data_IF_805459686211
#
_entry.id   IF_805459686211
#
_cell.length_a   1.000
_cell.length_b   1.000
_cell.length_c   1.000
_cell.angle_alpha   90.00
_cell.angle_beta   90.00
_cell.angle_gamma   90.00
#
_symmetry.space_group_name_H-M   'P 1'
#
loop_
_entity.id
_entity.type
_entity.pdbx_description
1 polymer ?
#
# COMPACT_ATOMS: atom_id res chain seq x y z
N UNK A 1 -7.14 -1.46 5.46
CA UNK A 1 -7.47 -0.28 4.39
C UNK A 1 -7.57 -0.34 2.62
N UNK A 2 -8.48 -0.65 2.13
CA UNK A 2 -9.55 -1.34 0.76
C UNK A 2 -9.53 -0.59 -0.64
N UNK A 3 -9.81 0.67 0.27
CA UNK A 3 -11.21 1.34 -1.07
C UNK A 3 -9.76 2.97 -0.95
N UNK A 4 -10.22 3.75 -2.51
CA UNK A 4 -9.41 4.67 -2.49
C UNK A 4 -10.91 5.54 -3.36
N UNK A 5 -10.95 6.66 -2.27
CA UNK A 5 -12.07 7.53 -2.55
C UNK A 5 -11.86 9.22 -3.37
N UNK A 6 -12.37 9.43 -4.23
CA UNK A 6 -12.00 11.27 -4.06
C UNK A 6 -13.33 11.42 -4.02
N UNK A 7 -13.44 12.65 -3.46
CA UNK A 7 -14.72 13.89 -4.28
C UNK A 7 -14.09 14.98 -4.08
N UNK A 8 -14.47 15.69 -4.89
CA UNK A 8 -14.36 17.24 -5.38
C UNK A 8 -15.56 18.22 -4.36
N UNK A 9 -15.35 18.76 -3.56
CA UNK A 9 -16.35 19.51 -2.97
C UNK A 9 -16.30 21.10 -3.27
N UNK A 10 -17.36 22.07 -3.03
CA UNK A 10 -17.66 23.34 -3.51
C UNK A 10 -18.30 23.61 -2.24
N UNK A 11 -17.70 24.44 -1.53
CA UNK A 11 -17.88 25.49 -0.41
C UNK A 11 -18.48 27.08 -0.77
N UNK A 12 -19.21 27.49 -1.05
CA UNK A 12 -20.48 28.38 -1.30
C UNK A 12 -19.96 29.71 -0.01
N UNK A 13 -20.43 31.21 -0.46
CA UNK A 13 -20.23 32.07 0.36
C UNK A 13 -20.71 32.12 2.01
N UNK A 14 -21.65 30.80 1.72
CA UNK A 14 -22.52 30.87 3.48
C UNK A 14 -22.15 29.71 4.07
N UNK A 15 -21.19 29.03 3.26
CA UNK A 15 -20.64 27.77 4.12
C UNK A 15 -20.59 26.62 4.10
N UNK A 16 -22.14 26.05 2.90
CA UNK A 16 -22.47 24.82 2.30
C UNK A 16 -21.74 24.28 1.54
N UNK A 17 -21.63 22.48 2.37
CA UNK A 17 -20.89 21.78 1.33
C UNK A 17 -21.35 21.55 0.30
N UNK A 18 -21.03 21.31 -1.03
CA UNK A 18 -21.75 21.01 -2.05
C UNK A 18 -20.75 19.80 -2.84
N UNK A 19 -21.07 18.71 -2.63
CA UNK A 19 -20.67 17.44 -3.62
C UNK A 19 -20.61 17.25 -4.95
N UNK A 20 -19.93 17.74 -5.83
CA UNK A 20 -19.75 18.02 -6.82
C UNK A 20 -19.57 16.88 -8.08
N UNK A 21 -18.50 16.24 -7.56
CA UNK A 21 -18.71 15.00 -8.23
C UNK A 21 -17.37 13.78 -6.61
N UNK A 22 -17.87 12.56 -6.72
CA UNK A 22 -17.53 11.23 -6.36
C UNK A 22 -16.56 10.34 -6.91
N UNK A 23 -16.08 9.74 -7.02
CA UNK A 23 -15.18 8.35 -7.60
C UNK A 23 -13.94 8.04 -7.02
N UNK A 24 -14.13 6.77 -7.29
CA UNK A 24 -13.44 5.84 -6.23
C UNK A 24 -13.24 4.32 -6.77
N UNK A 25 -12.24 3.65 -6.50
CA UNK A 25 -12.27 2.21 -6.43
C UNK A 25 -12.12 1.53 -5.13
N UNK A 26 -13.07 0.55 -5.10
CA UNK A 26 -13.15 -0.10 -3.49
C UNK A 26 -12.31 -1.29 -3.36
N UNK A 27 -11.05 -1.55 -4.48
CA UNK A 27 -10.25 -2.47 -4.39
C UNK A 27 -8.78 -1.82 -4.56
N UNK A 28 -8.48 -0.58 -4.34
CA UNK A 28 -7.18 -0.56 -4.00
C UNK A 28 -7.23 0.57 -2.78
N UNK A 29 -6.54 0.07 -1.68
CA UNK A 29 -6.01 0.98 -0.75
C UNK A 29 -5.18 0.32 0.05
N UNK A 30 -4.78 0.51 1.18
CA UNK A 30 -3.03 -0.37 1.93
C UNK A 30 -3.18 -1.05 2.03
N UNK A 31 -4.15 -2.28 2.05
CA UNK A 31 -3.87 -4.13 1.64
C UNK A 31 -3.15 -4.20 0.81
N UNK A 32 -3.41 -3.22 -0.62
CA UNK A 32 -2.76 -3.93 -1.83
C UNK A 32 -1.53 -3.35 -1.53
N UNK A 33 -0.95 -2.53 -1.46
CA UNK A 33 0.58 -2.05 -0.94
C UNK A 33 1.09 -3.20 0.09
N UNK A 34 0.11 -3.74 1.25
CA UNK A 34 1.04 -4.94 2.05
C UNK A 34 0.74 -6.04 0.97
N UNK A 35 0.45 -6.42 -0.14
CA UNK A 35 0.12 -7.11 -0.78
C UNK A 35 1.41 -7.26 -1.73
N UNK A 36 1.83 -6.11 -2.36
CA UNK A 36 2.93 -6.05 -3.07
C UNK A 36 4.32 -5.97 -2.32
N UNK A 37 4.28 -5.57 -0.88
CA UNK A 37 5.34 -6.19 -0.01
C UNK A 37 5.43 -7.59 0.33
N UNK A 38 4.48 -8.23 1.11
CA UNK A 38 4.39 -9.65 1.05
C UNK A 38 4.98 -10.31 -0.24
N UNK A 39 4.39 -10.53 -1.35
CA UNK A 39 4.91 -11.01 -2.57
C UNK A 39 6.39 -10.79 -2.89
N UNK A 40 6.99 -9.59 -2.77
CA UNK A 40 8.44 -9.17 -2.61
C UNK A 40 8.99 -10.02 -1.69
N UNK A 41 8.69 -10.02 -0.66
CA UNK A 41 9.59 -10.80 0.77
C UNK A 41 9.64 -12.24 0.29
N UNK A 42 8.33 -12.82 -0.12
CA UNK A 42 7.96 -14.09 -0.20
C UNK A 42 8.78 -14.51 -2.06
N UNK A 43 8.81 -14.12 -2.71
CA UNK A 43 9.62 -14.25 -3.73
C UNK A 43 10.80 -14.37 -3.35
N UNK A 44 11.56 -13.31 -2.58
CA UNK A 44 12.88 -13.16 -2.10
C UNK A 44 13.10 -14.79 -1.16
N UNK A 45 12.49 -14.94 -0.64
CA UNK A 45 12.47 -16.14 0.41
C UNK A 45 12.21 -17.42 0.13
N UNK A 46 11.49 -17.49 -1.57
CA UNK A 46 11.71 -18.47 -2.43
C UNK A 46 12.92 -18.67 -3.00
N UNK A 47 13.46 -17.49 -3.27
CA UNK A 47 14.56 -17.64 -4.41
C UNK A 47 16.27 -18.34 -3.42
N UNK A 48 15.71 -17.77 -1.70
CA UNK A 48 17.00 -17.95 -1.07
C UNK A 48 16.86 -19.09 -0.82
N UNK A 49 15.83 -19.83 -0.62
CA UNK A 49 15.25 -21.35 0.72
C UNK A 49 15.10 -22.16 -0.23
N UNK A 50 14.38 -22.01 -1.69
CA UNK A 50 13.83 -22.87 -2.12
C UNK A 50 12.40 -23.57 -1.91
N UNK A 51 11.53 -22.45 -0.58
CA UNK A 51 10.37 -23.03 0.39
C UNK A 51 9.26 -21.90 -0.40
N UNK A 52 8.12 -22.61 -0.51
CA UNK A 52 6.97 -21.69 -0.82
C UNK A 52 6.24 -21.36 0.79
N UNK A 53 6.55 -20.02 1.33
CA UNK A 53 5.59 -19.85 2.48
C UNK A 53 4.32 -19.71 2.42
N UNK A 54 3.94 -19.63 1.30
CA UNK A 54 1.93 -19.69 1.08
C UNK A 54 1.74 -20.93 1.04
N UNK A 55 2.09 -22.07 1.52
CA UNK A 55 1.94 -23.32 1.85
C UNK A 55 1.82 -23.35 3.34
N UNK A 56 1.88 -22.11 4.46
CA UNK A 56 1.73 -22.09 5.80
C UNK A 56 0.84 -21.09 5.64
N UNK A 57 -0.55 -21.21 6.52
CA UNK A 57 -0.96 -20.56 6.72
C UNK A 57 -0.60 -19.27 7.88
N UNK A 58 -0.11 -19.77 8.68
CA UNK A 58 0.80 -19.26 9.95
C UNK A 58 1.92 -17.91 9.67
N UNK A 59 2.46 -18.97 8.65
CA UNK A 59 3.60 -17.68 8.09
C UNK A 59 3.06 -16.99 7.25
N UNK A 60 1.72 -17.08 6.50
CA UNK A 60 1.35 -16.00 5.18
C UNK A 60 0.86 -14.41 6.52
N UNK A 61 0.17 -15.43 7.71
CA UNK A 61 -0.28 -14.37 8.65
C UNK A 61 1.18 -12.85 9.44
N UNK A 62 1.96 -14.21 9.79
CA UNK A 62 3.15 -13.32 10.12
C UNK A 62 3.83 -12.56 9.26
N UNK A 63 4.24 -12.57 7.67
CA UNK A 63 4.46 -11.87 7.30
C UNK A 63 3.17 -10.66 6.74
N UNK A 64 2.43 -11.01 6.66
CA UNK A 64 1.42 -9.78 6.55
C UNK A 64 1.56 -8.84 7.60
N UNK A 65 1.69 -9.34 8.37
CA UNK A 65 1.84 -7.83 9.37
C UNK A 65 3.21 -7.34 9.76
N UNK A 66 4.28 -8.03 9.70
CA UNK A 66 5.56 -7.86 9.16
C UNK A 66 5.69 -6.51 7.96
N UNK A 67 4.81 -6.96 6.59
CA UNK A 67 4.57 -6.22 5.88
C UNK A 67 4.01 -4.88 6.18
N UNK A 68 2.97 -4.69 6.71
CA UNK A 68 2.11 -4.09 7.40
C UNK A 68 2.91 -2.78 8.03
N UNK A 69 4.11 -3.44 8.90
CA UNK A 69 4.77 -2.75 10.15
C UNK A 69 5.83 -1.78 9.40
N UNK A 70 6.33 -3.02 8.20
CA UNK A 70 7.39 -2.41 7.59
C UNK A 70 7.00 -1.14 6.60
N UNK A 71 5.93 -1.57 5.99
CA UNK A 71 5.56 -0.47 5.24
C UNK A 71 5.20 1.13 5.89
N UNK A 72 4.31 1.20 7.12
CA UNK A 72 4.47 2.11 7.90
C UNK A 72 5.74 2.55 8.63
N UNK A 73 6.33 2.00 8.79
CA UNK A 73 7.80 2.49 9.34
C UNK A 73 8.71 3.86 7.58
N UNK A 74 8.77 2.58 6.79
CA UNK A 74 9.20 3.14 5.69
C UNK A 74 8.59 4.67 5.01
N UNK A 75 6.89 4.95 5.48
CA UNK A 75 6.46 6.26 5.71
C UNK A 75 7.45 7.61 6.27
N UNK A 76 8.22 6.58 7.33
CA UNK A 76 9.03 7.97 8.01
C UNK A 76 10.92 7.31 8.03
N UNK A 77 11.08 6.45 7.16
CA UNK A 77 12.34 6.03 7.63
C UNK A 77 12.71 5.50 6.00
N UNK A 78 13.93 5.84 5.45
CA UNK A 78 14.31 5.43 4.12
C UNK A 78 14.72 4.15 4.00
N UNK A 79 14.92 3.10 5.11
CA UNK A 79 15.25 1.91 5.05
C UNK A 79 14.74 1.34 6.25
N UNK A 80 13.75 -0.35 6.54
CA UNK A 80 13.42 -0.92 7.60
C UNK A 80 14.20 -2.35 7.46
N UNK A 81 14.18 -3.03 8.71
CA UNK A 81 14.55 -4.32 8.57
C UNK A 81 13.68 -5.47 9.02
N UNK A 82 13.36 -6.74 8.12
CA UNK A 82 12.29 -7.28 8.59
C UNK A 82 12.62 -8.55 9.05
N UNK A 83 12.50 -8.92 9.96
CA UNK A 83 12.81 -10.35 10.85
C UNK A 83 11.83 -11.33 11.51
N UNK A 84 11.66 -11.98 10.92
CA UNK A 84 10.78 -13.51 11.36
C UNK A 84 11.63 -14.15 11.60
N UNK A 85 12.17 -14.77 12.76
CA UNK A 85 12.29 -16.04 13.25
C UNK A 85 11.38 -16.97 13.17
N UNK A 86 11.60 -18.32 12.81
CA UNK A 86 11.12 -19.68 12.89
C UNK A 86 10.17 -19.14 11.86
N UNK A 87 9.98 -18.71 10.91
CA UNK A 87 8.89 -18.65 10.04
C UNK A 87 8.48 -20.16 9.53
N UNK A 88 9.18 -21.11 9.10
CA UNK A 88 9.15 -21.98 8.70
C UNK A 88 9.98 -23.23 9.18
N UNK A 89 9.83 -24.58 9.19
CA UNK A 89 10.27 -25.57 9.52
C UNK A 89 10.42 -26.51 8.27
N UNK A 90 11.56 -26.77 7.62
CA UNK A 90 11.72 -28.22 6.79
C UNK A 90 12.55 -29.06 7.16
N UNK A 91 12.15 -30.03 7.33
CA UNK A 91 12.80 -31.93 7.62
C UNK A 91 14.06 -31.83 7.53
N UNK A 92 14.51 -31.26 6.34
CA UNK A 92 16.04 -31.48 6.06
C UNK A 92 16.57 -30.19 6.75
N UNK A 93 16.65 -29.43 6.62
CA UNK A 93 17.48 -28.34 7.04
C UNK A 93 17.33 -27.41 8.71
N UNK A 94 15.59 -27.77 8.48
CA UNK A 94 15.12 -27.18 10.29
C UNK A 94 14.44 -25.96 10.23
N UNK A 95 14.95 -25.14 11.04
CA UNK A 95 13.68 -23.94 11.14
C UNK A 95 14.71 -22.85 10.58
N UNK A 96 13.48 -22.39 9.67
CA UNK A 96 14.55 -21.26 8.51
C UNK A 96 13.63 -19.49 9.43
N UNK A 97 14.60 -18.62 9.02
CA UNK A 97 14.22 -16.94 9.01
C UNK A 97 13.84 -16.37 8.17
N UNK A 98 12.81 -15.43 8.07
CA UNK A 98 12.98 -14.24 6.76
C UNK A 98 13.51 -13.05 7.59
N UNK A 99 15.07 -13.13 6.81
CA UNK A 99 15.70 -11.33 7.40
C UNK A 99 15.63 -10.63 6.09
N UNK A 100 15.61 -9.61 6.40
CA UNK A 100 15.38 -8.54 4.67
C UNK A 100 15.20 -7.75 4.93
N UNK A 101 16.14 -6.74 4.34
CA UNK A 101 15.90 -5.07 4.65
C UNK A 101 15.62 -4.58 3.04
N UNK A 102 15.07 -3.70 3.08
CA UNK A 102 14.13 -2.82 2.20
C UNK A 102 13.76 -1.68 2.04
N UNK A 103 14.68 -0.53 1.48
CA UNK A 103 14.29 0.21 1.20
C UNK A 103 12.79 1.10 0.86
N UNK A 104 12.68 2.39 0.84
CA UNK A 104 11.30 3.41 0.48
C UNK A 104 11.59 3.05 -0.77
N UNK A 105 12.70 3.67 -1.47
CA UNK A 105 12.46 3.59 -3.05
C UNK A 105 12.01 1.76 -3.82
N UNK A 106 12.55 0.73 -2.80
CA UNK A 106 11.99 -0.57 -3.47
C UNK A 106 10.80 -0.61 -3.37
N UNK A 107 9.84 -0.07 -1.91
CA UNK A 107 8.62 -0.08 -1.88
C UNK A 107 7.69 0.93 -2.87
N UNK A 108 8.24 1.75 -3.40
CA UNK A 108 7.85 2.61 -4.55
C UNK A 108 8.10 2.23 -5.84
N UNK A 109 9.05 1.18 -6.05
CA UNK A 109 9.12 0.60 -7.09
C UNK A 109 8.26 -0.63 -7.33
N UNK A 110 7.98 -1.43 -6.57
CA UNK A 110 7.16 -2.31 -6.50
C UNK A 110 5.21 -2.05 -6.62
N UNK A 111 5.25 -0.58 -5.92
CA UNK A 111 3.61 -0.54 -6.13
C UNK A 111 3.38 0.89 -6.84
N UNK A 112 4.56 1.29 -7.86
CA UNK A 112 4.00 2.44 -8.89
C UNK A 112 3.02 2.43 -9.64
N UNK A 113 2.44 0.72 -9.53
CA UNK A 113 1.32 0.71 -10.47
C UNK A 113 0.06 1.25 -9.67
N UNK A 114 0.45 0.96 -8.08
CA UNK A 114 -0.83 1.31 -7.12
C UNK A 114 -1.09 2.73 -7.37
N UNK A 115 0.21 3.61 -7.27
CA UNK A 115 0.27 5.14 -7.05
C UNK A 115 0.09 5.51 -8.63
N UNK A 116 -0.18 4.83 -9.25
CA UNK A 116 -0.42 5.44 -10.87
C UNK A 116 -1.91 5.58 -10.86
N UNK A 117 -2.52 4.30 -10.26
CA UNK A 117 -3.95 4.19 -10.12
C UNK A 117 -4.62 5.15 -9.69
N UNK A 118 -4.64 5.75 -8.40
CA UNK A 118 -4.79 6.84 -7.48
C UNK A 118 -5.11 8.26 -8.43
N UNK A 119 -3.52 8.75 -9.31
CA UNK A 119 -3.51 9.07 -9.98
C UNK A 119 -4.85 8.89 -11.36
N UNK A 120 -4.73 8.53 -11.99
CA UNK A 120 -5.69 8.33 -13.01
C UNK A 120 -7.03 8.49 -12.71
N UNK A 121 -8.03 7.55 -11.18
CA UNK A 121 -8.95 7.92 -11.03
C UNK A 121 -9.19 9.49 -10.41
N UNK A 122 -8.10 10.33 -9.72
CA UNK A 122 -8.32 11.49 -9.22
C UNK A 122 -8.35 12.35 -10.74
N UNK A 123 -7.89 12.66 -11.73
CA UNK A 123 -8.07 12.94 -12.93
C UNK A 123 -9.32 12.67 -13.58
N UNK A 124 -10.12 11.96 -13.39
CA UNK A 124 -11.43 11.33 -13.69
C UNK A 124 -12.24 12.14 -12.92
N UNK A 125 -11.78 11.90 -11.70
CA UNK A 125 -12.65 12.87 -10.66
C UNK A 125 -12.84 14.06 -10.90
N UNK A 126 -11.67 15.37 -11.36
CA UNK A 126 -11.93 16.43 -11.71
C UNK A 126 -12.36 16.47 -12.98
N UNK A 127 -12.62 15.37 -14.28
CA UNK A 127 -12.91 15.61 -14.85
C UNK A 127 -14.46 15.66 -15.05
N UNK A 128 -15.10 15.05 -14.13
CA UNK A 128 -16.45 14.67 -13.41
C UNK A 128 -17.12 15.99 -13.11
N UNK A 129 -16.26 16.65 -12.45
CA UNK A 129 -16.66 17.84 -11.60
C UNK A 129 -16.10 19.14 -12.54
N UNK A 130 -15.78 19.21 -14.00
CA UNK A 130 -14.94 19.63 -15.33
C UNK A 130 -14.94 20.71 -14.79
N UNK A 131 -13.27 20.58 -14.33
CA UNK A 131 -12.64 21.55 -13.07
C UNK A 131 -11.01 20.85 -13.95
N UNK A 132 -10.27 22.28 -14.20
CA UNK A 132 -9.28 22.34 -14.15
C UNK A 132 -8.11 21.83 -12.97
N UNK A 133 -7.34 21.34 -12.30
CA UNK A 133 -6.38 20.91 -11.23
C UNK A 133 -6.03 22.40 -10.65
N UNK A 134 -5.57 23.41 -11.60
CA UNK A 134 -5.28 24.95 -11.39
C UNK A 134 -6.26 25.68 -10.72
N UNK A 135 -7.69 24.98 -10.83
CA UNK A 135 -9.11 25.59 -10.02
C UNK A 135 -9.62 25.04 -8.39
N UNK A 136 -8.53 24.26 -8.45
CA UNK A 136 -8.61 23.37 -6.90
C UNK A 136 -8.04 24.44 -6.38
N UNK A 137 -8.55 24.98 -4.49
CA UNK A 137 -8.07 25.82 -3.74
C UNK A 137 -7.14 25.08 -2.64
N UNK A 138 -7.76 23.97 -2.31
CA UNK A 138 -7.47 23.06 -1.21
C UNK A 138 -7.21 21.49 -1.60
N UNK A 139 -6.32 20.95 -1.34
CA UNK A 139 -6.43 19.48 -1.40
C UNK A 139 -6.30 18.64 0.43
N UNK A 140 -7.28 17.92 0.70
CA UNK A 140 -7.69 16.97 1.87
C UNK A 140 -7.03 16.02 1.81
N UNK A 141 -5.96 15.69 2.15
CA UNK A 141 -5.80 14.15 2.73
C UNK A 141 -6.21 13.07 3.57
N UNK A 142 -6.91 12.25 3.29
CA UNK A 142 -7.63 11.46 4.45
C UNK A 142 -7.22 9.98 4.43
N UNK A 143 -7.23 9.41 5.10
CA UNK A 143 -6.68 8.22 5.71
C UNK A 143 -5.03 7.63 5.97
N UNK A 144 -4.97 6.49 6.46
CA UNK A 144 -3.56 6.41 6.95
C UNK A 144 -2.51 6.08 6.05
N UNK A 145 -3.10 5.38 4.83
CA UNK A 145 -2.19 5.54 3.42
C UNK A 145 -1.68 6.94 2.91
N UNK A 146 -2.12 7.82 3.21
CA UNK A 146 -1.87 8.98 2.36
C UNK A 146 -0.52 9.86 3.24
N UNK A 147 0.29 8.83 4.35
CA UNK A 147 1.10 9.12 5.02
C UNK A 147 2.35 8.61 4.28
#
# INVERSE_FOLDING_TARGET
>A
GGTFDISIVRIDEEGEFHVVSTTGDSFLGGEDFDERLMDFLMAAFHRDHQVDLRTSPIALQRVRQAAQKAKAELSSVEQTDISLPFIITQPETGPLHLEYSISRQMLEQISADLITRTLQISEIGLQYAQMSPEHVDEVILVGGMTR
#
